data_IF_785247232312
#
_entry.id   IF_785247232312
#
_cell.length_a   1.000
_cell.length_b   1.000
_cell.length_c   1.000
_cell.angle_alpha   90.00
_cell.angle_beta   90.00
_cell.angle_gamma   90.00
#
_symmetry.space_group_name_H-M   'P 1'
#
loop_
_entity.id
_entity.type
_entity.pdbx_description
1 polymer ?
#
# COMPACT_ATOMS: atom_id res chain seq x y z
N UNK A 1 -24.56 11.38 -30.71
CA UNK A 1 -24.18 12.53 -30.13
C UNK A 1 -23.36 13.01 -28.54
N UNK A 2 -22.03 12.51 -28.97
CA UNK A 2 -21.02 12.84 -27.59
C UNK A 2 -21.40 14.61 -27.09
N UNK A 3 -22.29 14.64 -25.71
CA UNK A 3 -21.77 15.99 -25.35
C UNK A 3 -20.62 15.62 -24.31
N UNK A 4 -19.95 16.89 -25.09
CA UNK A 4 -18.22 17.60 -24.45
C UNK A 4 -18.63 19.07 -23.91
N UNK A 5 -18.48 19.07 -22.65
CA UNK A 5 -18.09 20.32 -22.19
C UNK A 5 -16.42 19.97 -21.16
N UNK A 6 -15.52 20.67 -21.27
CA UNK A 6 -15.01 21.46 -21.59
C UNK A 6 -15.59 22.61 -20.68
N UNK A 7 -14.10 22.55 -19.43
CA UNK A 7 -13.19 23.10 -18.95
C UNK A 7 -13.00 24.43 -18.57
N UNK A 8 -12.36 24.73 -17.20
CA UNK A 8 -11.71 25.35 -16.83
C UNK A 8 -10.58 24.84 -16.45
N UNK A 9 -9.76 24.92 -15.37
CA UNK A 9 -8.72 26.30 -15.98
C UNK A 9 -7.85 26.91 -14.38
N UNK A 10 -6.58 26.45 -14.42
CA UNK A 10 -6.03 26.30 -13.38
C UNK A 10 -4.75 25.85 -13.49
N UNK A 11 -3.62 26.52 -14.12
CA UNK A 11 -2.35 26.07 -14.51
C UNK A 11 -1.50 26.65 -12.97
N UNK A 12 -0.16 25.98 -13.27
CA UNK A 12 1.06 26.93 -12.15
C UNK A 12 1.30 25.85 -10.91
N UNK A 13 1.88 25.29 -10.21
CA UNK A 13 3.63 25.26 -11.08
C UNK A 13 4.17 23.73 -10.44
N UNK A 14 5.63 23.76 -10.88
CA UNK A 14 6.26 21.99 -10.39
C UNK A 14 6.57 21.76 -9.20
N UNK A 15 5.95 20.82 -8.85
CA UNK A 15 6.03 19.90 -7.66
C UNK A 15 7.38 19.30 -7.65
N UNK A 16 8.50 19.05 -7.19
CA UNK A 16 9.17 18.60 -6.99
C UNK A 16 9.15 17.95 -6.02
N UNK A 17 8.90 16.47 -5.70
CA UNK A 17 8.88 15.32 -4.79
C UNK A 17 9.63 15.86 -3.48
N UNK A 18 9.55 16.72 -2.86
CA UNK A 18 10.09 16.81 -1.73
C UNK A 18 9.72 15.88 -0.76
N UNK A 19 10.91 14.83 -0.17
CA UNK A 19 10.56 13.79 0.95
C UNK A 19 9.89 14.15 1.63
N UNK A 20 8.98 12.93 2.34
CA UNK A 20 8.23 13.41 3.36
C UNK A 20 9.01 14.14 4.90
N UNK A 21 8.54 14.97 5.52
CA UNK A 21 9.41 15.68 6.65
C UNK A 21 9.69 15.12 7.57
N UNK A 22 10.56 14.88 8.55
CA UNK A 22 10.60 14.29 9.58
C UNK A 22 9.66 14.43 10.68
N UNK A 23 8.67 13.74 11.53
CA UNK A 23 7.80 13.83 12.66
C UNK A 23 8.08 14.79 13.80
N UNK A 24 9.27 14.90 13.73
CA UNK A 24 9.83 15.76 15.10
C UNK A 24 9.56 17.20 14.95
N UNK A 25 9.57 17.76 13.38
CA UNK A 25 9.33 19.01 12.86
C UNK A 25 8.63 19.45 12.44
N UNK A 26 7.55 18.73 12.29
CA UNK A 26 5.80 18.87 11.95
C UNK A 26 5.00 18.82 12.71
N UNK A 27 4.44 20.22 13.17
CA UNK A 27 3.46 20.57 14.14
C UNK A 27 2.02 20.72 12.90
N UNK A 28 1.05 19.92 12.74
CA UNK A 28 0.20 19.98 11.85
C UNK A 28 -0.79 20.60 12.72
N UNK A 29 -0.87 21.37 14.04
CA UNK A 29 -2.00 22.45 14.68
C UNK A 29 -1.70 23.57 13.98
N UNK A 30 -0.36 23.74 13.78
CA UNK A 30 -0.19 25.45 13.42
C UNK A 30 -0.41 25.78 11.81
N UNK A 31 0.41 24.37 11.21
CA UNK A 31 0.37 24.47 9.33
C UNK A 31 -0.72 25.44 8.64
N UNK A 32 -0.52 25.56 7.73
CA UNK A 32 -1.63 26.37 6.97
C UNK A 32 -2.42 25.36 6.13
N UNK A 33 -3.55 25.21 5.62
CA UNK A 33 -4.04 24.47 4.54
C UNK A 33 -3.15 24.07 3.64
N UNK A 34 -2.41 25.01 2.56
CA UNK A 34 -1.75 24.75 1.54
C UNK A 34 -0.62 23.30 2.12
N UNK A 35 0.30 24.02 3.52
CA UNK A 35 1.15 22.84 3.93
C UNK A 35 0.80 21.46 4.10
N UNK A 36 -0.37 21.47 4.96
CA UNK A 36 -0.97 19.73 4.97
C UNK A 36 -1.29 19.61 3.81
N UNK A 37 -1.43 20.00 2.49
CA UNK A 37 -2.05 19.20 1.53
C UNK A 37 -1.03 18.51 1.01
N UNK A 38 -0.10 19.41 0.86
CA UNK A 38 2.14 18.99 0.51
C UNK A 38 2.31 18.15 1.03
N UNK A 39 2.29 17.80 2.14
CA UNK A 39 2.62 17.11 3.47
C UNK A 39 1.74 15.60 3.15
N UNK A 40 0.31 15.65 2.86
CA UNK A 40 -0.23 14.92 2.87
C UNK A 40 0.10 13.87 1.38
N UNK A 41 0.23 14.71 0.01
CA UNK A 41 0.73 14.35 -1.22
C UNK A 41 1.92 13.49 -1.22
N UNK A 42 3.28 14.40 -0.26
CA UNK A 42 4.55 13.86 -0.18
C UNK A 42 4.06 12.32 0.64
N UNK A 43 3.57 12.10 1.53
CA UNK A 43 3.33 10.64 1.72
C UNK A 43 1.87 9.73 1.12
N UNK A 44 1.70 10.26 0.15
CA UNK A 44 0.75 9.22 -1.00
C UNK A 44 -0.62 9.15 -0.11
N UNK A 45 -1.13 10.43 0.58
CA UNK A 45 -2.46 10.03 1.20
C UNK A 45 -2.91 11.26 0.88
N UNK A 46 -4.81 11.36 1.09
CA UNK A 46 -5.53 12.26 0.32
C UNK A 46 -5.38 13.75 0.84
N UNK A 47 -5.29 14.97 0.02
CA UNK A 47 -5.25 16.05 0.16
C UNK A 47 -6.87 16.54 0.42
N UNK A 48 -8.01 15.72 0.41
CA UNK A 48 -9.43 16.36 0.08
C UNK A 48 -10.21 16.91 1.84
N UNK A 49 -10.58 17.44 2.00
CA UNK A 49 -11.28 17.90 3.26
C UNK A 49 -11.56 19.32 3.78
N UNK A 50 -11.63 19.22 4.83
CA UNK A 50 -11.70 20.52 5.94
C UNK A 50 -10.54 20.31 6.54
N UNK A 51 -9.94 21.58 7.26
CA UNK A 51 -8.35 21.71 7.80
C UNK A 51 -8.63 20.77 8.68
N UNK A 52 -9.48 20.73 10.15
CA UNK A 52 -9.36 19.60 10.86
C UNK A 52 -9.44 18.03 10.97
N UNK A 53 -10.29 17.79 9.35
CA UNK A 53 -9.83 16.56 8.74
C UNK A 53 -8.39 15.89 8.13
N UNK A 54 -7.53 17.55 7.54
CA UNK A 54 -6.32 17.42 7.17
C UNK A 54 -5.37 16.79 8.17
N UNK A 55 -5.98 18.09 8.96
CA UNK A 55 -4.46 18.02 10.54
C UNK A 55 -5.35 16.16 11.37
N UNK A 56 -6.32 15.81 11.69
CA UNK A 56 -6.74 14.28 11.90
C UNK A 56 -5.56 13.06 10.83
N UNK A 57 -5.60 13.18 9.38
CA UNK A 57 -5.02 12.16 8.89
C UNK A 57 -3.60 12.51 9.09
N UNK A 58 -2.99 13.71 9.39
CA UNK A 58 -1.63 13.44 9.53
C UNK A 58 -1.07 13.44 10.56
N UNK A 59 -1.76 13.89 11.48
CA UNK A 59 -1.51 13.62 12.93
C UNK A 59 -1.59 11.65 12.99
N UNK A 60 -2.60 11.25 12.50
CA UNK A 60 -1.94 9.60 12.61
C UNK A 60 -1.31 8.90 12.09
N UNK A 61 -0.73 9.74 10.84
CA UNK A 61 0.29 9.00 10.50
C UNK A 61 1.24 9.71 11.03
N UNK A 62 1.53 10.45 11.37
CA UNK A 62 2.90 11.05 12.38
C UNK A 62 3.24 9.87 13.52
N UNK A 63 2.12 9.99 14.43
CA UNK A 63 1.95 8.84 15.60
C UNK A 63 2.36 7.33 14.86
N UNK A 64 1.96 7.02 14.03
CA UNK A 64 2.47 5.49 13.53
C UNK A 64 3.56 5.32 12.95
N UNK A 65 4.37 6.68 12.89
CA UNK A 65 5.77 6.30 12.31
C UNK A 65 7.13 6.81 13.56
N UNK A 66 6.16 7.15 14.53
CA UNK A 66 6.81 7.49 15.74
C UNK A 66 6.63 6.04 16.53
N UNK A 67 5.57 5.53 16.50
CA UNK A 67 5.46 4.44 17.34
C UNK A 67 6.22 3.02 16.84
N UNK A 68 6.60 3.41 15.64
CA UNK A 68 7.45 2.25 14.64
C UNK A 68 8.71 2.86 14.93
N UNK A 69 8.90 4.36 15.28
CA UNK A 69 10.68 4.55 15.15
C UNK A 69 10.86 4.00 16.52
N UNK A 70 10.02 4.44 17.87
CA UNK A 70 10.19 3.92 19.28
C UNK A 70 10.18 2.36 19.25
N UNK A 71 9.68 1.55 18.85
CA UNK A 71 9.39 0.12 18.68
C UNK A 71 10.62 -0.49 18.03
N UNK A 72 11.19 0.35 17.17
CA UNK A 72 12.61 -0.11 16.63
C UNK A 72 13.67 0.08 17.62
N UNK A 73 13.82 1.24 18.40
CA UNK A 73 14.99 1.92 19.34
C UNK A 73 14.86 0.56 20.36
N UNK A 74 13.47 0.62 21.03
CA UNK A 74 13.24 -0.88 22.42
C UNK A 74 13.93 -1.65 21.96
N UNK A 75 13.62 -2.28 20.64
CA UNK A 75 14.73 -3.64 20.18
C UNK A 75 16.26 -3.46 20.39
N UNK A 76 16.94 -2.20 20.35
CA UNK A 76 18.10 -1.77 20.58
C UNK A 76 18.63 -2.06 21.95
N UNK A 77 17.90 -1.98 22.78
CA UNK A 77 18.08 -0.98 24.05
C UNK A 77 17.92 -2.23 25.25
N UNK A 78 18.26 -3.37 24.89
CA UNK A 78 18.59 -4.86 25.89
C UNK A 78 19.75 -5.14 26.09
N UNK A 79 20.76 -4.20 25.98
CA UNK A 79 22.31 -4.79 26.60
C UNK A 79 22.48 -3.45 27.67
N UNK A 80 22.82 -3.93 28.33
CA UNK A 80 23.02 -3.28 29.95
C UNK A 80 24.86 -2.41 29.60
N UNK A 81 25.24 -1.95 30.52
CA UNK A 81 25.92 -1.19 30.31
C UNK A 81 27.44 -2.43 30.36
N UNK A 82 28.71 -2.41 29.61
CA UNK A 82 29.73 -3.29 29.45
C UNK A 82 30.89 -2.77 31.16
N UNK A 83 31.17 -3.48 31.56
CA UNK A 83 32.00 -4.01 32.06
C UNK A 83 33.49 -4.49 31.11
N UNK A 84 34.59 -4.31 31.09
CA UNK A 84 35.45 -4.48 29.86
C UNK A 84 35.99 -5.74 29.72
N UNK A 85 35.99 -5.78 28.08
CA UNK A 85 36.11 -6.94 27.36
C UNK A 85 36.71 -8.16 28.27
N UNK A 86 36.71 -9.32 27.25
CA UNK A 86 36.49 -9.58 26.44
C UNK A 86 35.45 -10.61 25.24
N UNK A 87 35.56 -10.32 24.39
CA UNK A 87 34.97 -11.19 22.68
C UNK A 87 34.38 -12.66 23.66
N UNK A 88 32.60 -13.21 22.65
CA UNK A 88 32.91 -13.27 21.51
C UNK A 88 31.44 -12.44 20.44
N UNK A 89 31.42 -11.99 19.88
CA UNK A 89 30.08 -11.08 19.28
C UNK A 89 29.90 -11.79 17.79
N UNK A 90 30.77 -12.67 17.46
CA UNK A 90 30.29 -12.84 15.96
C UNK A 90 29.34 -13.63 15.09
N UNK A 91 28.81 -14.72 16.64
CA UNK A 91 27.71 -15.87 16.29
C UNK A 91 26.11 -15.38 16.62
N UNK A 92 26.00 -14.29 16.29
CA UNK A 92 24.70 -13.25 16.45
C UNK A 92 24.36 -12.86 15.16
N UNK A 93 25.41 -12.23 14.73
CA UNK A 93 25.41 -11.72 13.25
C UNK A 93 25.17 -12.58 12.07
N UNK A 94 25.98 -13.51 12.50
CA UNK A 94 25.96 -14.11 11.18
C UNK A 94 24.54 -15.13 10.56
N UNK A 95 24.18 -15.43 12.56
CA UNK A 95 22.55 -16.29 12.41
C UNK A 95 21.54 -15.12 11.91
N UNK A 96 20.94 -14.03 12.50
CA UNK A 96 20.63 -12.71 11.87
C UNK A 96 20.72 -12.68 10.39
N UNK A 97 22.17 -12.74 9.46
CA UNK A 97 22.06 -12.58 8.23
C UNK A 97 21.54 -13.92 7.56
N UNK A 98 21.42 -15.15 8.01
CA UNK A 98 21.38 -16.11 8.02
C UNK A 98 19.41 -16.67 7.89
N UNK A 99 18.76 -15.71 8.36
CA UNK A 99 17.38 -15.70 9.25
C UNK A 99 16.83 -15.08 7.74
N UNK A 100 17.95 -13.56 7.43
CA UNK A 100 17.55 -12.33 6.38
C UNK A 100 17.57 -12.84 5.14
N UNK A 101 18.18 -13.97 4.80
CA UNK A 101 18.30 -14.56 3.53
C UNK A 101 17.40 -15.56 3.07
N UNK A 102 17.49 -16.38 4.65
CA UNK A 102 16.11 -17.40 3.83
C UNK A 102 14.71 -16.68 3.68
N UNK A 103 14.19 -15.51 4.77
CA UNK A 103 13.08 -14.91 4.58
C UNK A 103 13.41 -14.16 3.06
N UNK A 104 14.50 -13.82 2.32
CA UNK A 104 14.61 -13.56 1.03
C UNK A 104 14.55 -14.19 -0.19
N UNK A 105 14.79 -15.43 0.27
CA UNK A 105 14.58 -16.90 -0.64
C UNK A 105 12.88 -16.99 -0.75
N UNK A 106 12.44 -17.14 0.79
CA UNK A 106 10.94 -17.49 0.95
C UNK A 106 9.99 -16.25 0.25
N UNK A 107 10.36 -15.10 0.45
CA UNK A 107 9.74 -14.37 -0.36
C UNK A 107 9.96 -13.98 -1.69
N UNK A 108 11.04 -14.38 -2.24
CA UNK A 108 11.35 -14.85 -4.03
C UNK A 108 10.38 -15.53 -4.66
N UNK A 109 10.18 -16.73 -3.47
CA UNK A 109 10.01 -18.14 -4.14
C UNK A 109 7.75 -17.80 -4.21
N UNK A 110 7.54 -16.65 -2.70
CA UNK A 110 6.21 -16.68 -2.57
C UNK A 110 5.59 -15.71 -4.11
N UNK A 111 6.97 -14.61 -4.26
CA UNK A 111 6.42 -13.45 -5.38
C UNK A 111 6.67 -14.52 -6.86
N UNK A 112 7.34 -15.32 -7.39
CA UNK A 112 7.53 -16.15 -8.09
C UNK A 112 6.62 -17.19 -8.72
N UNK A 113 6.23 -17.76 -7.97
CA UNK A 113 4.67 -18.34 -7.65
C UNK A 113 3.67 -17.90 -7.62
N UNK A 114 3.22 -16.12 -7.51
CA UNK A 114 2.12 -15.61 -7.50
C UNK A 114 2.41 -14.99 -9.38
N UNK A 115 3.54 -14.49 -9.79
CA UNK A 115 3.29 -14.54 -10.85
C UNK A 115 3.48 -15.02 -12.03
N UNK A 116 3.35 -16.56 -11.69
CA UNK A 116 3.40 -18.19 -12.50
C UNK A 116 1.72 -17.92 -12.46
N UNK A 117 0.76 -17.86 -11.34
CA UNK A 117 -0.14 -17.83 -10.82
C UNK A 117 -1.56 -17.12 -11.66
N UNK A 118 -0.66 -15.35 -11.77
CA UNK A 118 -1.41 -14.55 -12.22
C UNK A 118 -0.76 -13.74 -13.13
N UNK A 119 -0.98 -14.37 -14.74
CA UNK A 119 -0.26 -14.25 -16.18
C UNK A 119 -1.44 -13.63 -16.52
N UNK A 120 -0.72 -12.16 -17.36
CA UNK A 120 -2.04 -11.51 -18.17
C UNK A 120 -2.02 -11.86 -19.49
N UNK A 121 -3.16 -11.95 -20.13
CA UNK A 121 -3.50 -12.65 -21.28
C UNK A 121 -3.06 -11.10 -22.47
N UNK A 122 -2.43 -11.54 -23.55
CA UNK A 122 -2.34 -10.46 -24.53
C UNK A 122 -3.51 -9.62 -25.16
N UNK A 123 -4.75 -10.18 -25.51
CA UNK A 123 -5.75 -10.20 -25.65
C UNK A 123 -6.71 -8.99 -24.61
N UNK A 124 -7.88 -8.65 -24.25
CA UNK A 124 -8.21 -7.95 -23.52
C UNK A 124 -9.52 -9.00 -22.92
N UNK A 125 -8.92 -9.54 -21.50
CA UNK A 125 -9.99 -10.36 -20.58
C UNK A 125 -10.16 -10.11 -19.46
N UNK A 126 -11.51 -10.51 -19.20
CA UNK A 126 -11.61 -10.81 -17.84
C UNK A 126 -11.17 -11.59 -17.11
N UNK A 127 -10.22 -11.05 -16.20
CA UNK A 127 -9.41 -12.21 -15.46
C UNK A 127 -9.85 -12.57 -14.11
N UNK A 128 -10.66 -14.32 -13.52
CA UNK A 128 -11.06 -14.14 -12.26
C UNK A 128 -10.32 -15.50 -11.62
N UNK A 129 -10.23 -14.91 -10.38
CA UNK A 129 -9.17 -15.71 -10.04
C UNK A 129 -10.10 -16.07 -8.34
N UNK A 130 -10.64 -17.24 -8.21
CA UNK A 130 -11.44 -17.77 -7.27
C UNK A 130 -10.93 -18.08 -5.99
N UNK A 131 -10.61 -17.23 -4.85
CA UNK A 131 -10.30 -17.58 -3.56
C UNK A 131 -9.80 -18.67 -3.28
N UNK A 132 -8.79 -19.19 -3.01
CA UNK A 132 -8.80 -20.36 -2.60
C UNK A 132 -8.42 -20.99 -1.29
N UNK A 133 -8.77 -19.69 -0.18
CA UNK A 133 -8.83 -20.03 1.12
C UNK A 133 -10.19 -19.70 1.60
N UNK A 134 -11.21 -18.85 0.58
CA UNK A 134 -12.80 -18.79 0.51
C UNK A 134 -13.55 -20.04 0.57
N UNK A 135 -14.83 -20.26 1.26
CA UNK A 135 -15.57 -21.04 1.72
C UNK A 135 -14.25 -23.07 1.53
N UNK A 136 -13.39 -23.08 2.26
CA UNK A 136 -12.58 -24.04 2.29
C UNK A 136 -12.01 -24.25 0.93
N UNK A 137 -11.84 -23.86 0.41
CA UNK A 137 -11.37 -23.29 -1.40
C UNK A 137 -12.30 -23.83 -2.22
N UNK A 138 -13.64 -24.44 -1.94
CA UNK A 138 -14.81 -24.66 -2.99
C UNK A 138 -15.15 -23.42 -3.22
N UNK A 139 -14.33 -21.95 -3.75
CA UNK A 139 -15.38 -20.71 -4.26
C UNK A 139 -14.80 -21.26 -6.00
N UNK A 140 -16.02 -21.37 -6.83
CA UNK A 140 -15.97 -21.39 -7.96
C UNK A 140 -16.57 -20.32 -8.78
N UNK A 141 -16.12 -20.04 -10.00
CA UNK A 141 -16.74 -19.19 -10.80
C UNK A 141 -16.71 -19.32 -12.24
N UNK A 142 -18.08 -19.48 -12.60
CA UNK A 142 -18.71 -19.79 -14.07
C UNK A 142 -19.12 -18.21 -14.69
N UNK A 143 -18.93 -18.74 -16.02
CA UNK A 143 -19.32 -17.66 -16.78
C UNK A 143 -20.78 -17.59 -17.89
N UNK A 144 -22.14 -17.19 -17.24
CA UNK A 144 -22.89 -17.27 -17.71
C UNK A 144 -23.19 -15.62 -18.55
N UNK A 145 -23.69 -16.31 -19.59
CA UNK A 145 -24.47 -15.14 -20.98
C UNK A 145 -25.56 -14.28 -19.76
N UNK A 146 -25.90 -13.32 -19.80
CA UNK A 146 -27.00 -12.50 -19.99
C UNK A 146 -28.76 -12.50 -20.44
N UNK A 147 -28.35 -13.21 -21.29
CA UNK A 147 -29.49 -14.12 -21.80
C UNK A 147 -30.23 -15.16 -21.14
N UNK A 148 -29.21 -16.07 -20.75
CA UNK A 148 -29.46 -16.95 -19.64
C UNK A 148 -29.81 -16.51 -18.22
N UNK A 149 -29.08 -15.71 -17.84
CA UNK A 149 -29.89 -15.18 -16.44
C UNK A 149 -31.09 -14.80 -16.32
N UNK A 150 -31.73 -14.20 -17.83
CA UNK A 150 -32.91 -13.84 -17.74
C UNK A 150 -34.11 -14.00 -18.20
N UNK A 151 -33.76 -15.92 -18.61
CA UNK A 151 -34.13 -16.86 -19.30
C UNK A 151 -34.87 -16.26 -20.85
N UNK A 152 -34.17 -15.14 -21.61
CA UNK A 152 -34.42 -14.56 -22.75
C UNK A 152 -34.40 -15.41 -23.87
N UNK A 153 -35.67 -15.78 -24.80
CA UNK A 153 -35.93 -16.68 -25.80
C UNK A 153 -35.57 -15.98 -27.00
N UNK A 154 -35.19 -16.63 -28.28
CA UNK A 154 -34.66 -16.36 -29.51
C UNK A 154 -36.09 -15.28 -30.20
N UNK A 155 -37.17 -15.69 -29.41
CA UNK A 155 -38.18 -15.15 -30.31
C UNK A 155 -38.14 -13.34 -29.44
N UNK A 156 -37.56 -12.96 -28.19
CA UNK A 156 -37.58 -11.78 -27.82
C UNK A 156 -36.20 -11.10 -28.41
N UNK A 157 -35.39 -11.77 -28.97
CA UNK A 157 -34.77 -10.67 -29.84
C UNK A 157 -35.09 -10.06 -30.93
N UNK A 158 -35.79 -9.22 -30.91
CA UNK A 158 -36.23 -8.26 -31.64
C UNK A 158 -35.11 -7.59 -32.83
N UNK A 159 -34.94 -8.19 -34.13
CA UNK A 159 -34.14 -8.12 -35.13
C UNK A 159 -34.39 -6.82 -35.57
#
# INVERSE_FOLDING_TARGET
>A
MTLVCFQEGGESMGEIKKDPTHYSELDPKIMKVTELRTELEARLLSPKGLKSQLIARLTKTLKTEQDKAEEEKLKKAAEPPPPPKPEPKIEDDDKKRKEEEEKRKQDERERMAREKRYTLPDAPHILVHPSRVAKSGKFDCTIISLSLLLDYRPEDTKV
#
